data_IF_291166433724
#
_entry.id   IF_291166433724
#
_cell.length_a   1.000
_cell.length_b   1.000
_cell.length_c   1.000
_cell.angle_alpha   90.00
_cell.angle_beta   90.00
_cell.angle_gamma   90.00
#
_symmetry.space_group_name_H-M   'P 1'
#
loop_
_entity.id
_entity.type
_entity.pdbx_description
1 polymer ?
#
# COMPACT_ATOMS: atom_id res chain seq x y z
N UNK A 1 -3.99 17.31 -10.45
CA UNK A 1 -4.25 16.45 -9.06
C UNK A 1 -4.44 14.94 -9.10
N UNK A 2 -5.22 14.25 -10.09
CA UNK A 2 -4.96 12.80 -10.23
C UNK A 2 -3.21 12.42 -9.69
N UNK A 3 -1.99 12.96 -10.17
CA UNK A 3 -0.91 12.25 -9.90
C UNK A 3 -0.70 12.95 -8.76
N UNK A 4 -1.55 14.08 -8.18
CA UNK A 4 -0.67 14.74 -6.84
C UNK A 4 -1.73 13.74 -5.76
N UNK A 5 -2.79 12.95 -6.35
CA UNK A 5 -3.48 12.53 -4.74
C UNK A 5 -2.67 11.25 -5.21
N UNK A 6 -2.33 10.31 -5.93
CA UNK A 6 -1.40 9.20 -6.27
C UNK A 6 -0.27 9.29 -5.84
N UNK A 7 0.78 10.51 -5.46
CA UNK A 7 1.84 10.59 -5.46
C UNK A 7 1.86 10.93 -3.42
N UNK A 8 0.61 11.37 -2.88
CA UNK A 8 0.29 11.22 -2.25
C UNK A 8 0.06 10.14 -1.13
N UNK A 9 -1.31 9.02 -2.09
CA UNK A 9 -1.77 8.16 -1.54
C UNK A 9 -0.47 7.45 -1.46
N UNK A 10 0.56 7.59 -2.35
CA UNK A 10 1.76 6.47 -2.89
C UNK A 10 2.74 6.75 -1.20
N UNK A 11 2.81 8.29 -0.91
CA UNK A 11 3.61 8.36 0.30
C UNK A 11 2.96 7.79 1.85
N UNK A 12 1.38 7.62 1.66
CA UNK A 12 0.94 7.31 2.82
C UNK A 12 0.62 5.43 2.91
N UNK A 13 1.10 4.81 1.79
CA UNK A 13 1.29 3.53 1.57
C UNK A 13 2.25 2.90 2.42
N UNK A 14 3.37 3.54 1.84
CA UNK A 14 4.72 3.25 1.65
C UNK A 14 4.89 3.54 3.42
N UNK A 15 4.48 4.81 4.40
CA UNK A 15 5.29 5.14 5.51
C UNK A 15 4.24 3.71 6.31
N UNK A 16 2.82 3.65 5.90
CA UNK A 16 1.78 2.82 7.03
C UNK A 16 2.39 1.57 6.67
N UNK A 17 2.79 1.10 5.70
CA UNK A 17 3.25 -0.69 5.33
C UNK A 17 4.70 -0.78 6.17
N UNK A 18 5.26 0.53 5.97
CA UNK A 18 6.84 0.55 6.60
C UNK A 18 6.83 0.48 8.05
N UNK A 19 5.86 1.41 8.50
CA UNK A 19 5.27 1.10 9.90
C UNK A 19 4.80 -0.20 10.96
N UNK A 20 3.85 -1.02 9.85
CA UNK A 20 3.14 -1.70 10.66
C UNK A 20 4.20 -3.02 10.68
N UNK A 21 4.84 -3.02 8.78
CA UNK A 21 6.06 -4.37 8.71
C UNK A 21 7.11 -4.22 10.26
N UNK A 22 7.63 -3.17 10.64
CA UNK A 22 8.38 -3.02 11.46
C UNK A 22 7.81 -3.09 12.40
N UNK A 23 6.61 -3.31 13.17
CA UNK A 23 5.92 -3.39 14.18
C UNK A 23 5.77 -4.91 14.23
N UNK A 24 5.44 -5.81 13.18
CA UNK A 24 5.31 -6.70 12.93
C UNK A 24 6.58 -7.71 12.91
N UNK A 25 7.64 -7.30 12.51
CA UNK A 25 9.19 -7.84 12.42
C UNK A 25 9.29 -7.65 14.22
N UNK A 26 8.93 -6.49 14.98
CA UNK A 26 9.08 -6.53 16.35
C UNK A 26 8.40 -7.78 17.35
N UNK A 27 7.01 -7.54 16.94
CA UNK A 27 6.09 -8.63 17.50
C UNK A 27 6.38 -10.01 17.53
N UNK A 28 7.27 -10.33 15.93
CA UNK A 28 7.75 -11.87 15.95
C UNK A 28 8.39 -12.23 16.90
N UNK A 29 9.49 -10.97 17.34
CA UNK A 29 10.58 -11.67 18.43
C UNK A 29 10.45 -11.15 19.81
N UNK A 30 9.45 -10.30 19.81
CA UNK A 30 8.83 -9.56 21.39
C UNK A 30 7.55 -9.78 21.31
N UNK A 31 7.09 -11.01 22.48
CA UNK A 31 5.81 -10.71 23.08
C UNK A 31 5.10 -10.10 23.58
N UNK A 32 5.27 -9.00 23.97
CA UNK A 32 4.78 -7.83 24.62
C UNK A 32 4.09 -7.10 23.75
N UNK A 33 4.46 -6.53 22.26
CA UNK A 33 4.26 -6.40 21.19
C UNK A 33 2.94 -7.14 20.46
N UNK A 34 2.70 -8.04 20.49
CA UNK A 34 1.46 -9.07 20.38
C UNK A 34 0.37 -8.71 20.74
N UNK A 35 -0.30 -7.43 20.53
CA UNK A 35 -1.82 -7.11 21.35
C UNK A 35 -2.73 -7.06 20.94
N UNK A 36 -3.95 -7.50 21.10
CA UNK A 36 -5.10 -7.68 20.53
C UNK A 36 -5.38 -6.57 18.95
N UNK A 37 -4.76 -5.30 19.46
CA UNK A 37 -5.55 -4.50 18.48
C UNK A 37 -4.32 -4.25 17.28
N UNK A 38 -3.33 -5.10 17.18
CA UNK A 38 -2.17 -4.70 15.93
C UNK A 38 -3.23 -4.70 14.87
N UNK A 39 -4.34 -5.48 14.42
CA UNK A 39 -4.74 -5.72 12.95
C UNK A 39 -5.64 -4.37 12.76
N UNK A 40 -5.96 -3.59 13.50
CA UNK A 40 -6.94 -2.26 13.37
C UNK A 40 -6.27 -1.67 12.30
N UNK A 41 -5.10 -1.15 12.52
CA UNK A 41 -4.46 0.07 12.03
C UNK A 41 -4.10 -0.72 10.37
N UNK A 42 -3.83 -2.15 10.11
CA UNK A 42 -4.06 -3.07 9.19
C UNK A 42 -4.99 -2.46 7.80
N UNK A 43 -5.73 -2.59 8.56
CA UNK A 43 -7.59 -2.46 7.94
C UNK A 43 -7.49 -1.25 6.87
N UNK A 44 -6.87 0.33 7.37
CA UNK A 44 -7.32 1.45 6.59
C UNK A 44 -5.40 1.52 5.97
N UNK A 45 -4.43 0.62 6.65
CA UNK A 45 -3.49 0.57 5.83
C UNK A 45 -3.26 -0.50 4.03
N UNK A 46 -4.58 -1.55 4.20
CA UNK A 46 -4.83 -2.55 3.08
C UNK A 46 -5.63 -1.48 2.26
N UNK A 47 -6.69 -0.49 2.75
CA UNK A 47 -7.64 0.28 2.00
C UNK A 47 -6.85 1.70 0.84
N UNK A 48 -5.59 1.99 1.78
CA UNK A 48 -4.77 2.71 1.00
C UNK A 48 -4.20 2.37 -0.25
N UNK A 49 -3.94 0.81 0.13
CA UNK A 49 -3.46 -0.15 -1.27
C UNK A 49 -4.40 -0.15 -2.51
N UNK A 50 -5.41 -0.37 -2.10
CA UNK A 50 -6.36 -0.44 -3.38
C UNK A 50 -6.48 1.28 -3.69
N UNK A 51 -6.83 1.69 -2.94
CA UNK A 51 -7.18 3.57 -3.82
C UNK A 51 -5.64 3.34 -4.33
N UNK A 52 -4.42 3.41 -3.88
CA UNK A 52 -3.29 3.83 -4.80
C UNK A 52 -3.13 3.40 -6.06
N UNK A 53 -3.27 1.67 -6.18
CA UNK A 53 -4.06 1.03 -7.57
C UNK A 53 -5.21 1.54 -8.34
N UNK A 54 -6.35 2.02 -7.58
CA UNK A 54 -7.13 3.27 -8.57
C UNK A 54 -6.75 4.34 -9.48
N UNK A 55 -5.79 5.04 -8.62
CA UNK A 55 -5.60 6.13 -8.54
C UNK A 55 -4.37 6.12 -9.54
N UNK A 56 -3.41 4.75 -9.89
CA UNK A 56 -2.94 4.32 -11.18
C UNK A 56 -3.29 4.06 -11.99
N UNK A 57 -4.92 3.28 -12.25
CA UNK A 57 -5.16 3.11 -13.40
C UNK A 57 -5.81 3.77 -14.11
N UNK A 58 -6.58 4.83 -13.65
CA UNK A 58 -7.07 6.23 -13.90
C UNK A 58 -5.81 7.07 -14.40
N UNK A 59 -4.65 7.04 -13.89
CA UNK A 59 -3.71 7.77 -14.30
C UNK A 59 -2.68 6.77 -15.64
N UNK A 60 -2.93 5.56 -15.85
CA UNK A 60 -2.73 5.05 -16.88
C UNK A 60 -3.90 5.11 -18.20
N UNK A 61 -4.97 5.33 -17.97
CA UNK A 61 -5.84 5.46 -19.04
C UNK A 61 -5.86 6.98 -19.69
N UNK A 62 -4.87 7.83 -19.17
CA UNK A 62 -4.88 9.01 -19.64
C UNK A 62 -3.88 8.90 -21.32
N UNK A 63 -3.95 9.94 -22.13
CA UNK A 63 -3.40 10.08 -23.05
C UNK A 63 -2.27 10.23 -23.15
N UNK A 64 -0.59 9.79 -23.54
CA UNK A 64 0.66 9.92 -23.56
C UNK A 64 1.23 9.45 -22.04
N UNK A 65 0.43 9.10 -21.12
CA UNK A 65 1.07 8.43 -19.83
C UNK A 65 0.99 7.08 -20.43
N UNK A 66 2.67 6.05 -20.19
CA UNK A 66 3.10 4.72 -20.01
C UNK A 66 3.88 4.70 -19.13
N UNK A 67 2.85 3.91 -18.38
CA UNK A 67 2.85 2.93 -17.38
C UNK A 67 4.10 2.05 -17.48
N UNK A 68 5.04 2.20 -16.21
CA UNK A 68 6.51 1.17 -16.34
C UNK A 68 5.92 -0.31 -15.75
N UNK A 69 6.24 -1.60 -16.65
CA UNK A 69 6.02 -2.81 -16.47
C UNK A 69 5.97 -3.40 -14.82
N UNK A 70 7.35 -2.68 -14.50
CA UNK A 70 7.39 -3.33 -13.12
C UNK A 70 6.55 -2.22 -11.99
N UNK A 71 6.43 -1.68 -12.08
CA UNK A 71 5.54 -0.19 -11.17
C UNK A 71 3.89 -1.19 -11.35
N UNK A 72 3.17 -1.52 -12.36
CA UNK A 72 2.22 -2.41 -12.80
C UNK A 72 2.39 -3.43 -12.11
N UNK A 73 3.22 -4.51 -11.86
CA UNK A 73 3.15 -5.52 -11.86
C UNK A 73 3.25 -5.26 -10.25
N UNK A 74 4.05 -4.62 -9.48
CA UNK A 74 4.23 -4.76 -8.45
C UNK A 74 2.75 -3.91 -7.66
N UNK A 75 2.55 -3.42 -8.12
CA UNK A 75 0.89 -2.56 -7.69
C UNK A 75 -0.18 -3.10 -7.84
N UNK A 76 -0.32 -4.15 -8.87
CA UNK A 76 -1.47 -5.46 -9.24
C UNK A 76 -1.52 -6.18 -8.26
N UNK A 77 0.10 -6.77 -7.86
CA UNK A 77 0.21 -8.11 -6.38
C UNK A 77 0.08 -7.54 -5.66
N UNK A 78 -0.18 -6.41 -4.87
CA UNK A 78 0.04 -5.71 -4.07
C UNK A 78 -1.25 -5.66 -3.43
N UNK A 79 -2.83 -6.20 -4.30
CA UNK A 79 -3.72 -6.13 -4.14
C UNK A 79 -4.15 -7.33 -3.76
N UNK A 80 -3.85 -8.49 -5.13
CA UNK A 80 -3.89 -9.92 -5.24
C UNK A 80 -3.42 -10.28 -4.37
N UNK A 81 -2.16 -10.22 -3.86
CA UNK A 81 -1.31 -11.28 -3.29
C UNK A 81 -2.42 -11.86 -1.84
N UNK A 82 -3.27 -12.55 -2.03
CA UNK A 82 -4.14 -12.96 -1.12
C UNK A 82 -3.92 -14.80 -1.12
N UNK A 83 -3.13 -15.45 0.16
CA UNK A 83 -2.44 -16.60 -0.30
C UNK A 83 -3.24 -17.43 0.98
#
# INVERSE_FOLDING_TARGET
MVRELHDLAGWILIFSNGLLGLWFVIAQQWQPARVRWMWWPVIPAQIIVVVQAVLGAVLASQLGVVLDDMHALYGFSAIVAVG
#
